data_IF_195366456347
#
_entry.id   IF_195366456347
#
_cell.length_a   1.000
_cell.length_b   1.000
_cell.length_c   1.000
_cell.angle_alpha   90.00
_cell.angle_beta   90.00
_cell.angle_gamma   90.00
#
_symmetry.space_group_name_H-M   'P 1'
#
loop_
_entity.id
_entity.type
_entity.pdbx_description
1 polymer ?
#
# COMPACT_ATOMS: atom_id res chain seq x y z
N UNK A 1 20.83 28.66 11.74
CA UNK A 1 19.48 27.54 12.62
C UNK A 1 20.12 27.59 13.97
N UNK A 2 19.29 27.93 14.90
CA UNK A 2 19.11 27.68 16.21
C UNK A 2 18.46 26.83 16.95
N UNK A 3 19.34 25.30 17.54
CA UNK A 3 18.71 24.43 18.12
C UNK A 3 18.50 24.31 19.78
N UNK A 4 17.88 24.37 20.12
CA UNK A 4 17.19 24.20 21.93
C UNK A 4 17.17 22.70 22.55
N UNK A 5 18.31 22.41 23.17
CA UNK A 5 18.64 21.67 23.61
C UNK A 5 17.02 21.19 24.83
N UNK A 6 16.85 19.70 24.29
CA UNK A 6 15.40 19.10 24.43
C UNK A 6 14.07 19.62 23.72
N UNK A 7 14.17 20.65 22.78
CA UNK A 7 13.11 21.58 22.37
C UNK A 7 13.47 21.14 21.19
N UNK A 8 14.21 20.47 20.50
CA UNK A 8 14.48 20.76 19.00
C UNK A 8 14.01 19.04 18.70
N UNK A 9 13.37 18.68 17.19
CA UNK A 9 13.68 17.84 16.85
C UNK A 9 14.51 17.77 15.55
N UNK A 10 15.38 16.65 14.91
CA UNK A 10 16.51 16.87 14.09
C UNK A 10 15.89 15.73 13.42
N UNK A 11 15.81 15.99 12.03
CA UNK A 11 15.34 14.78 11.07
C UNK A 11 16.18 14.41 9.98
N UNK A 12 16.40 13.23 10.01
CA UNK A 12 17.50 12.46 8.98
C UNK A 12 16.74 12.18 7.83
N UNK A 13 15.91 12.99 6.91
CA UNK A 13 15.59 12.35 5.86
C UNK A 13 16.12 11.62 4.83
N UNK A 14 15.83 10.59 4.31
CA UNK A 14 16.30 9.92 3.08
C UNK A 14 17.62 9.29 3.54
N UNK A 15 17.69 8.83 5.03
CA UNK A 15 19.06 7.76 5.99
C UNK A 15 19.49 7.44 5.27
N UNK A 16 18.95 6.25 4.24
CA UNK A 16 19.71 5.06 3.66
C UNK A 16 21.20 5.64 2.50
N UNK A 17 20.71 6.82 1.97
CA UNK A 17 21.25 8.08 1.25
C UNK A 17 23.13 7.73 2.00
N UNK A 18 22.82 7.75 3.50
CA UNK A 18 23.81 8.21 4.10
C UNK A 18 24.12 7.19 5.47
N UNK A 19 24.47 6.10 5.13
CA UNK A 19 24.59 5.02 6.15
C UNK A 19 25.34 5.54 7.46
N UNK A 20 26.26 5.74 7.02
CA UNK A 20 26.96 6.61 8.56
C UNK A 20 26.62 7.32 9.22
N UNK A 21 25.31 8.37 8.89
CA UNK A 21 24.73 8.85 9.41
C UNK A 21 23.86 7.90 10.86
N UNK A 22 23.15 6.96 10.19
CA UNK A 22 22.46 6.07 11.01
C UNK A 22 23.44 5.12 12.12
N UNK A 23 24.32 5.16 11.70
CA UNK A 23 25.50 4.22 12.87
C UNK A 23 25.72 5.50 14.12
N UNK A 24 25.97 6.88 13.45
CA UNK A 24 26.08 7.90 14.59
C UNK A 24 24.78 8.21 15.38
N UNK A 25 23.57 7.28 15.38
CA UNK A 25 22.16 7.83 15.81
C UNK A 25 22.29 7.15 17.77
N UNK A 26 23.02 6.47 17.64
CA UNK A 26 23.20 5.43 18.82
C UNK A 26 24.11 6.22 19.83
N UNK A 27 25.08 7.41 19.54
CA UNK A 27 25.73 7.63 20.25
C UNK A 27 25.02 9.48 20.22
N UNK A 28 24.59 9.83 19.39
CA UNK A 28 23.47 10.89 19.51
C UNK A 28 22.98 10.84 20.26
N UNK A 29 22.01 9.83 20.54
CA UNK A 29 20.75 9.31 21.54
C UNK A 29 21.04 9.13 22.86
N UNK A 30 22.51 8.98 23.24
CA UNK A 30 23.21 9.14 24.22
C UNK A 30 23.77 10.26 24.65
N UNK A 31 23.76 11.17 23.87
CA UNK A 31 24.10 12.33 24.15
C UNK A 31 22.83 12.98 24.47
N UNK A 32 21.66 12.72 24.22
CA UNK A 32 20.35 13.20 25.05
C UNK A 32 19.86 14.54 25.25
N UNK A 33 20.56 15.36 23.80
CA UNK A 33 20.31 16.80 23.62
C UNK A 33 18.86 16.84 22.55
N UNK A 34 18.46 15.91 21.98
CA UNK A 34 17.68 16.30 20.86
C UNK A 34 16.89 15.19 20.62
N UNK A 35 16.00 15.42 20.54
CA UNK A 35 14.64 13.83 19.48
C UNK A 35 15.38 13.63 18.47
N UNK A 36 14.96 12.25 17.31
CA UNK A 36 15.59 11.88 15.73
C UNK A 36 14.54 11.51 15.34
N UNK A 37 14.66 11.47 14.52
CA UNK A 37 13.43 11.03 13.26
C UNK A 37 14.50 10.84 12.01
N UNK A 38 14.27 9.40 11.86
CA UNK A 38 14.73 8.89 10.63
C UNK A 38 13.84 8.68 9.53
N UNK A 39 13.61 9.09 8.24
CA UNK A 39 12.91 8.68 7.16
C UNK A 39 13.75 7.97 6.19
N UNK A 40 13.11 7.07 5.64
CA UNK A 40 13.54 6.42 4.20
C UNK A 40 12.70 5.60 3.21
N UNK A 41 12.85 4.94 2.78
CA UNK A 41 12.26 3.94 1.77
C UNK A 41 12.66 2.97 2.41
N UNK A 42 11.61 1.41 3.04
CA UNK A 42 11.91 0.66 3.00
C UNK A 42 12.55 -0.37 2.55
N UNK A 43 12.75 -0.47 1.46
CA UNK A 43 13.23 -1.33 0.09
C UNK A 43 14.80 -0.74 0.55
N UNK A 44 15.28 0.69 0.53
CA UNK A 44 16.48 0.78 0.29
C UNK A 44 17.04 0.99 1.94
N UNK A 45 16.54 0.58 2.75
CA UNK A 45 17.11 1.06 3.66
C UNK A 45 17.64 -0.94 4.59
N UNK A 46 16.54 -1.33 4.02
CA UNK A 46 16.98 -2.88 4.30
C UNK A 46 18.17 -3.69 3.16
N UNK A 47 18.34 -2.93 2.00
CA UNK A 47 19.33 -2.88 0.90
C UNK A 47 20.92 -2.73 1.46
N UNK A 48 20.66 -1.50 1.99
CA UNK A 48 21.91 -0.51 2.45
C UNK A 48 22.31 -1.06 4.00
N UNK A 49 21.60 -2.18 4.99
CA UNK A 49 21.91 -2.02 6.13
C UNK A 49 22.40 -3.76 6.69
N UNK A 50 22.94 -4.42 5.00
CA UNK A 50 23.58 -6.10 5.88
C UNK A 50 24.82 -5.74 6.39
N UNK A 51 25.27 -4.56 6.35
CA UNK A 51 26.42 -4.48 7.20
C UNK A 51 26.52 -3.36 8.20
N UNK A 52 25.41 -2.44 8.83
CA UNK A 52 25.00 -2.03 9.90
C UNK A 52 24.16 -2.77 10.74
N UNK A 53 25.12 -2.50 12.32
CA UNK A 53 24.07 -2.87 13.32
C UNK A 53 22.79 -1.66 13.50
N UNK A 54 21.52 -2.55 13.35
CA UNK A 54 20.57 -0.86 13.97
C UNK A 54 20.36 -1.16 15.36
N UNK A 55 20.58 -0.26 15.70
CA UNK A 55 21.00 0.75 17.78
C UNK A 55 19.39 0.41 18.18
N UNK A 56 19.55 -0.33 19.21
CA UNK A 56 18.14 -0.57 19.88
C UNK A 56 17.49 0.41 20.72
N UNK A 57 17.82 1.31 20.39
CA UNK A 57 16.95 2.50 20.73
C UNK A 57 16.20 3.10 19.61
N UNK A 58 16.26 2.43 18.19
CA UNK A 58 15.20 2.82 17.53
C UNK A 58 13.85 2.11 17.65
N UNK A 59 12.84 2.86 17.10
CA UNK A 59 11.86 2.48 17.06
C UNK A 59 11.04 2.61 15.61
N UNK A 60 11.08 1.83 15.07
CA UNK A 60 10.18 1.82 13.55
C UNK A 60 8.58 2.03 13.53
N UNK A 61 8.20 2.98 12.70
CA UNK A 61 7.37 3.25 12.50
C UNK A 61 6.56 2.97 11.03
N UNK A 62 5.74 2.31 10.56
CA UNK A 62 5.85 2.04 9.21
C UNK A 62 4.48 2.88 8.98
N UNK A 63 4.78 3.27 7.94
CA UNK A 63 3.46 4.46 7.13
C UNK A 63 3.17 4.20 6.00
N UNK A 64 1.76 3.52 6.22
CA UNK A 64 0.97 2.39 4.94
C UNK A 64 0.42 3.66 4.52
N UNK A 65 -0.52 3.50 2.93
CA UNK A 65 -0.99 4.33 2.59
C UNK A 65 -2.45 4.58 3.49
N UNK A 66 -2.95 5.41 3.00
CA UNK A 66 -4.26 6.33 4.14
C UNK A 66 -5.54 5.53 3.66
N UNK A 67 -5.85 4.98 5.11
CA UNK A 67 -7.17 4.36 4.61
C UNK A 67 -8.46 5.37 4.20
N UNK A 68 -9.68 4.77 3.67
CA UNK A 68 -10.56 5.06 3.70
C UNK A 68 -10.97 6.27 4.46
N UNK A 69 -10.82 6.20 6.16
CA UNK A 69 -11.61 7.43 7.01
C UNK A 69 -10.31 8.38 6.89
N UNK A 70 -9.47 7.97 6.88
CA UNK A 70 -7.74 9.25 6.55
C UNK A 70 -8.38 9.97 5.47
N UNK A 71 -8.96 9.18 4.24
CA UNK A 71 -9.51 10.05 2.73
C UNK A 71 -10.56 10.74 3.11
N UNK A 72 -11.42 10.26 4.00
CA UNK A 72 -12.75 11.05 3.95
C UNK A 72 -12.27 12.08 4.54
N UNK A 73 -11.27 12.43 5.68
CA UNK A 73 -10.91 13.43 6.72
C UNK A 73 -10.00 14.46 5.78
N UNK A 74 -9.52 13.66 4.73
CA UNK A 74 -8.53 14.92 4.15
C UNK A 74 -9.38 15.69 2.70
N UNK A 75 -10.95 15.29 2.52
CA UNK A 75 -12.47 15.21 1.82
C UNK A 75 -13.25 15.99 2.33
N UNK A 76 -12.71 16.35 3.91
CA UNK A 76 -13.54 17.08 5.14
C UNK A 76 -14.93 16.15 4.84
N UNK A 77 -14.77 15.28 5.19
CA UNK A 77 -16.11 14.40 5.60
C UNK A 77 -15.86 13.51 6.96
N UNK A 78 -15.14 14.11 7.62
CA UNK A 78 -15.33 13.55 9.22
C UNK A 78 -16.59 13.57 9.98
N UNK A 79 -17.70 14.39 9.62
CA UNK A 79 -18.63 13.96 10.43
C UNK A 79 -19.69 13.00 9.59
N UNK A 80 -19.16 12.30 8.28
CA UNK A 80 -19.83 11.25 7.62
C UNK A 80 -19.52 10.27 8.28
N UNK A 81 -18.11 9.91 8.45
CA UNK A 81 -17.11 9.17 9.00
C UNK A 81 -17.90 8.38 10.76
N UNK A 82 -17.72 10.04 11.58
CA UNK A 82 -18.56 9.47 12.96
C UNK A 82 -19.91 9.61 12.76
N UNK A 83 -20.64 9.87 12.10
CA UNK A 83 -21.99 8.96 11.69
C UNK A 83 -22.13 7.64 10.98
N UNK A 84 -21.83 7.24 10.19
CA UNK A 84 -21.63 6.24 10.19
C UNK A 84 -20.80 5.11 10.80
N UNK A 85 -20.06 5.07 12.08
CA UNK A 85 -19.61 4.75 13.06
C UNK A 85 -20.61 4.48 13.97
N UNK A 86 -21.03 5.90 14.39
CA UNK A 86 -22.00 5.34 14.97
C UNK A 86 -23.57 5.18 14.85
N UNK A 87 -24.10 4.85 13.19
CA UNK A 87 -25.02 3.39 12.80
C UNK A 87 -24.34 2.02 13.44
N UNK A 88 -22.86 1.82 12.84
CA UNK A 88 -22.37 0.62 13.37
C UNK A 88 -22.65 -0.01 14.58
N UNK A 89 -21.88 1.02 15.70
CA UNK A 89 -22.22 0.92 16.95
C UNK A 89 -23.41 0.51 17.17
N UNK A 90 -24.73 1.45 16.94
CA UNK A 90 -25.91 1.05 17.22
C UNK A 90 -26.61 0.27 16.27
N UNK A 91 -25.65 -0.51 15.00
CA UNK A 91 -26.34 -1.56 14.52
C UNK A 91 -27.90 -0.93 14.20
N UNK A 92 -27.67 0.25 13.39
CA UNK A 92 -28.76 0.59 12.33
C UNK A 92 -28.51 0.84 10.83
N UNK A 93 -28.91 0.81 10.00
CA UNK A 93 -28.35 1.50 8.94
C UNK A 93 -28.41 2.25 8.84
N UNK A 94 -27.76 3.07 7.71
CA UNK A 94 -27.82 4.41 7.23
C UNK A 94 -28.65 4.64 6.62
N UNK A 95 -29.21 5.64 6.32
CA UNK A 95 -30.29 6.78 5.93
C UNK A 95 -29.76 6.51 4.32
N UNK A 96 -30.89 6.23 3.23
CA UNK A 96 -30.65 5.92 1.67
C UNK A 96 -29.83 6.74 1.33
N UNK A 97 -30.15 8.39 1.46
CA UNK A 97 -29.24 9.49 1.30
C UNK A 97 -28.14 9.50 1.50
N UNK A 98 -27.49 9.53 2.45
CA UNK A 98 -26.15 9.03 3.27
C UNK A 98 -25.11 7.94 3.05
N UNK A 99 -25.93 6.79 2.79
CA UNK A 99 -25.38 5.80 2.18
C UNK A 99 -25.11 6.10 0.50
N UNK A 100 -26.00 6.72 0.02
CA UNK A 100 -25.54 7.07 -1.75
C UNK A 100 -24.41 7.78 -1.22
N UNK A 101 -24.21 8.73 -0.62
CA UNK A 101 -23.04 9.86 -0.30
C UNK A 101 -21.64 9.06 -0.14
N UNK A 102 -21.90 8.06 1.02
CA UNK A 102 -20.70 7.01 1.47
C UNK A 102 -20.01 6.74 0.35
N UNK A 103 -21.38 5.75 -0.35
CA UNK A 103 -20.44 5.17 -1.66
C UNK A 103 -19.95 5.62 -2.54
N UNK A 104 -20.10 6.65 -3.41
CA UNK A 104 -19.63 7.59 -3.91
C UNK A 104 -18.34 8.13 -3.27
N UNK A 105 -18.23 8.80 -2.39
CA UNK A 105 -16.91 8.91 -1.46
C UNK A 105 -15.77 7.47 -1.57
N UNK A 106 -16.42 6.50 -1.38
CA UNK A 106 -15.32 5.42 -1.47
C UNK A 106 -15.36 4.98 -2.43
N UNK A 107 -16.17 4.95 -3.81
CA UNK A 107 -15.45 4.87 -4.81
C UNK A 107 -14.35 6.23 -5.50
N UNK A 108 -14.51 6.95 -4.89
CA UNK A 108 -13.82 8.21 -5.02
C UNK A 108 -12.58 7.78 -4.57
N UNK A 109 -12.61 7.18 -3.24
CA UNK A 109 -10.93 7.08 -2.80
C UNK A 109 -10.19 5.15 -3.11
N UNK A 110 -11.66 4.61 -4.01
CA UNK A 110 -10.82 3.39 -5.09
C UNK A 110 -10.36 3.94 -6.19
N UNK A 111 -11.07 4.70 -6.86
CA UNK A 111 -9.87 5.69 -7.96
C UNK A 111 -8.54 6.41 -7.39
N UNK A 112 -8.97 7.13 -6.67
CA UNK A 112 -7.76 8.13 -6.27
C UNK A 112 -6.56 7.09 -5.19
N UNK A 113 -7.21 6.36 -4.50
CA UNK A 113 -5.96 5.62 -3.42
C UNK A 113 -5.58 6.24 -2.22
N UNK A 114 -4.94 5.56 -1.22
CA UNK A 114 -4.54 5.81 -0.07
C UNK A 114 -3.07 6.79 -0.54
N UNK A 115 -2.72 6.94 -1.27
CA UNK A 115 -0.96 7.63 -2.13
C UNK A 115 -1.43 8.96 -1.85
N UNK A 116 -0.78 9.95 -0.65
CA UNK A 116 -0.53 10.87 -0.40
C UNK A 116 -1.10 12.20 -1.69
N UNK A 117 0.17 11.52 -2.52
CA UNK A 117 0.90 12.43 -3.75
C UNK A 117 -0.37 12.00 -4.57
N UNK A 118 -0.91 11.49 -5.08
CA UNK A 118 -2.01 11.62 -5.71
C UNK A 118 -3.77 11.95 -4.65
N UNK A 119 -3.29 11.83 -3.80
CA UNK A 119 -4.65 12.82 -3.43
C UNK A 119 -4.28 13.91 -3.47
N UNK A 120 -3.22 14.47 -2.96
CA UNK A 120 -2.94 16.02 -3.48
C UNK A 120 -2.90 16.56 -4.73
N UNK A 121 -2.51 15.65 -5.69
CA UNK A 121 -3.23 15.83 -7.45
C UNK A 121 -4.22 16.34 -7.55
N UNK A 122 -5.14 15.60 -7.29
CA UNK A 122 -6.71 15.19 -7.52
C UNK A 122 -7.36 16.78 -6.32
N UNK A 123 -6.82 16.98 -5.50
CA UNK A 123 -7.86 17.89 -4.59
C UNK A 123 -7.18 19.50 -5.36
N UNK A 124 -5.70 19.59 -5.76
CA UNK A 124 -5.31 20.78 -5.79
C UNK A 124 -5.56 21.03 -7.71
N UNK A 125 -6.05 19.71 -8.25
CA UNK A 125 -6.33 20.29 -9.19
C UNK A 125 -7.86 20.27 -9.57
N UNK A 126 -8.69 20.13 -8.79
CA UNK A 126 -10.40 20.38 -9.04
C UNK A 126 -11.17 18.94 -9.06
N UNK A 127 -10.21 18.37 -8.66
CA UNK A 127 -10.72 17.16 -7.80
C UNK A 127 -10.80 16.24 -9.57
N UNK A 128 -9.62 15.81 -10.12
CA UNK A 128 -9.37 16.00 -11.44
C UNK A 128 -8.61 14.64 -11.01
N UNK A 129 -9.46 13.50 -11.48
CA UNK A 129 -9.03 12.10 -11.69
C UNK A 129 -7.77 11.75 -12.38
N UNK A 130 -7.66 12.42 -13.66
CA UNK A 130 -6.68 12.21 -14.53
C UNK A 130 -5.52 12.48 -14.03
N UNK A 131 -5.48 13.84 -13.05
CA UNK A 131 -3.88 14.44 -12.53
C UNK A 131 -3.66 13.11 -11.13
N UNK A 132 -4.51 12.64 -10.84
CA UNK A 132 -4.50 11.34 -9.31
C UNK A 132 -3.94 10.69 -10.15
N UNK A 133 -4.53 9.70 -11.65
CA UNK A 133 -3.73 8.72 -12.17
C UNK A 133 -2.41 8.81 -12.91
N UNK A 134 -1.97 9.95 -13.20
CA UNK A 134 -0.72 10.47 -13.60
C UNK A 134 -0.04 10.14 -12.41
N UNK A 135 -0.01 10.86 -11.22
CA UNK A 135 0.78 10.22 -10.08
C UNK A 135 1.05 9.24 -9.81
N UNK A 136 -0.08 8.35 -9.61
CA UNK A 136 -0.32 7.26 -9.75
C UNK A 136 0.69 6.25 -10.51
N UNK A 137 0.79 6.16 -12.16
CA UNK A 137 1.40 5.37 -13.12
C UNK A 137 2.90 6.55 -12.95
N UNK A 138 3.19 7.18 -12.34
CA UNK A 138 4.81 7.15 -11.67
C UNK A 138 5.22 7.05 -10.57
N UNK A 139 4.14 6.52 -9.84
CA UNK A 139 4.65 5.49 -8.75
C UNK A 139 4.92 3.96 -8.84
N UNK A 140 4.18 3.59 -9.77
CA UNK A 140 4.57 2.22 -10.43
C UNK A 140 5.23 2.40 -11.58
N UNK A 141 6.01 2.88 -11.64
CA UNK A 141 6.99 3.23 -12.46
C UNK A 141 8.09 3.55 -11.53
N UNK A 142 8.30 4.35 -10.59
CA UNK A 142 8.87 4.22 -9.49
C UNK A 142 9.49 2.70 -9.03
N UNK A 143 8.18 1.83 -8.28
CA UNK A 143 8.05 0.76 -7.71
C UNK A 143 9.03 -0.38 -9.01
N UNK A 144 8.58 -0.39 -10.72
CA UNK A 144 9.21 -0.73 -11.21
C UNK A 144 10.95 -0.78 -11.38
N UNK A 145 11.11 0.77 -11.44
CA UNK A 145 12.63 0.58 -11.40
C UNK A 145 13.65 0.32 -9.67
N UNK A 146 12.62 0.50 -8.85
CA UNK A 146 13.02 0.00 -7.86
C UNK A 146 13.58 -1.91 -7.48
N UNK A 147 12.60 -2.72 -7.93
CA UNK A 147 12.48 -3.81 -8.84
C UNK A 147 13.67 -3.85 -9.23
N UNK A 148 14.32 -3.11 -10.64
CA UNK A 148 15.57 -3.19 -11.21
C UNK A 148 16.91 -3.58 -10.57
N UNK A 149 16.43 -2.55 -9.24
CA UNK A 149 17.90 -2.39 -8.37
C UNK A 149 17.94 -3.47 -7.55
N UNK A 150 17.55 -4.77 -6.97
CA UNK A 150 17.55 -6.09 -6.86
C UNK A 150 18.44 -6.65 -7.40
N UNK A 151 19.42 -6.59 -6.67
CA UNK A 151 20.50 -7.90 -6.86
C UNK A 151 20.49 -9.35 -7.11
N UNK A 152 20.69 -9.53 -8.51
CA UNK A 152 20.28 -11.01 -9.34
C UNK A 152 19.76 -12.32 -8.68
N UNK A 153 19.14 -12.61 -9.39
CA UNK A 153 18.67 -14.02 -9.47
C UNK A 153 17.07 -13.80 -8.97
N UNK A 154 16.04 -13.12 -8.37
CA UNK A 154 14.48 -12.91 -8.36
C UNK A 154 14.22 -11.96 -9.03
N UNK A 155 14.97 -11.54 -9.02
CA UNK A 155 14.41 -9.86 -9.97
C UNK A 155 13.18 -10.09 -11.03
N UNK A 156 13.47 -10.93 -12.11
CA UNK A 156 12.80 -11.17 -12.57
C UNK A 156 11.34 -11.39 -12.53
N UNK A 157 11.52 -12.45 -11.21
CA UNK A 157 10.43 -13.11 -10.63
C UNK A 157 9.48 -12.09 -9.94
N UNK A 158 10.22 -11.38 -9.23
CA UNK A 158 9.71 -10.15 -8.53
C UNK A 158 8.94 -9.08 -9.84
N UNK A 159 9.10 -8.85 -10.88
CA UNK A 159 9.11 -7.80 -11.92
C UNK A 159 7.32 -8.62 -12.34
N UNK A 160 7.62 -9.94 -12.81
CA UNK A 160 6.74 -10.65 -13.26
C UNK A 160 5.32 -11.05 -12.58
N UNK A 161 5.85 -11.12 -11.00
CA UNK A 161 4.49 -10.92 -10.20
C UNK A 161 3.52 -9.77 -10.18
N UNK A 162 4.61 -8.95 -10.12
CA UNK A 162 4.16 -7.35 -9.72
C UNK A 162 2.78 -7.27 -11.21
N UNK A 163 3.73 -7.37 -11.98
CA UNK A 163 2.79 -6.85 -13.43
C UNK A 163 1.90 -7.43 -13.70
N UNK A 164 1.83 -9.12 -12.99
CA UNK A 164 0.63 -10.20 -13.10
C UNK A 164 -0.39 -10.03 -11.78
N UNK A 165 -0.31 -8.96 -10.91
CA UNK A 165 -0.97 -9.18 -9.83
C UNK A 165 -2.97 -8.68 -10.01
N UNK A 166 -2.69 -7.64 -11.10
CA UNK A 166 -4.29 -7.33 -11.52
C UNK A 166 -4.60 -8.58 -12.50
N UNK A 167 -4.28 -9.48 -12.95
CA UNK A 167 -4.53 -10.37 -13.55
C UNK A 167 -5.00 -11.51 -13.03
N UNK A 168 -4.13 -12.10 -11.61
CA UNK A 168 -4.06 -12.77 -10.63
C UNK A 168 -5.81 -12.34 -9.61
N UNK A 169 -6.17 -10.97 -9.54
CA UNK A 169 -7.00 -11.01 -8.59
C UNK A 169 -8.63 -10.56 -9.51
N UNK A 170 -8.37 -10.74 -11.44
CA UNK A 170 -9.55 -10.62 -11.92
C UNK A 170 -9.56 -11.32 -11.96
N UNK A 171 -9.85 -12.78 -11.59
CA UNK A 171 -10.29 -14.27 -11.62
C UNK A 171 -10.88 -14.43 -10.79
N UNK A 172 -11.99 -15.09 -11.29
CA UNK A 172 -12.76 -16.46 -10.39
C UNK A 172 -12.08 -16.46 -8.57
N UNK A 173 -11.41 -17.15 -8.89
CA UNK A 173 -10.10 -17.94 -7.84
C UNK A 173 -9.71 -16.67 -6.35
N UNK A 174 -9.37 -15.50 -7.50
CA UNK A 174 -8.52 -14.25 -6.94
C UNK A 174 -7.45 -14.63 -6.33
N UNK A 175 -6.38 -15.94 -6.52
CA UNK A 175 -5.38 -16.44 -5.98
C UNK A 175 -4.23 -15.87 -7.05
N UNK A 176 -2.72 -16.52 -6.68
CA UNK A 176 -1.98 -16.77 -7.39
C UNK A 176 -1.56 -18.08 -7.92
N UNK A 177 -1.70 -18.34 -9.49
CA UNK A 177 -1.66 -19.56 -10.12
C UNK A 177 0.11 -19.88 -10.54
N UNK A 178 0.87 -20.38 -9.35
CA UNK A 178 2.41 -20.41 -9.63
C UNK A 178 2.48 -21.33 -11.09
N UNK A 179 1.85 -21.78 -11.97
CA UNK A 179 2.10 -22.50 -12.85
C UNK A 179 2.36 -21.61 -14.06
N UNK A 180 1.75 -20.86 -13.61
CA UNK A 180 1.14 -19.28 -15.06
C UNK A 180 2.55 -18.26 -15.02
N UNK A 181 3.19 -18.42 -13.69
CA UNK A 181 4.23 -17.36 -14.17
C UNK A 181 5.67 -18.34 -14.43
N UNK A 182 5.79 -19.43 -14.71
CA UNK A 182 6.13 -20.51 -15.24
C UNK A 182 5.78 -21.69 -15.04
N UNK A 183 6.41 -22.69 -16.06
CA UNK A 183 5.36 -23.78 -16.03
C UNK A 183 6.55 -24.78 -14.75
N UNK A 184 5.95 -25.26 -13.95
CA UNK A 184 6.79 -26.18 -12.99
C UNK A 184 7.41 -25.11 -11.88
N UNK A 185 6.92 -23.73 -11.88
CA UNK A 185 6.83 -23.28 -10.52
C UNK A 185 5.82 -23.45 -9.13
N UNK A 186 6.26 -23.44 -8.07
CA UNK A 186 5.72 -23.67 -6.87
C UNK A 186 6.32 -22.42 -5.80
N UNK A 187 5.36 -22.12 -5.03
CA UNK A 187 5.61 -21.74 -3.61
C UNK A 187 6.72 -21.59 -2.64
N UNK A 188 7.21 -22.47 -2.29
CA UNK A 188 8.85 -22.72 -2.17
C UNK A 188 10.03 -22.18 -2.90
N UNK A 189 9.76 -22.15 -4.22
CA UNK A 189 11.03 -21.56 -5.13
C UNK A 189 10.61 -19.95 -5.42
N UNK A 190 9.66 -19.11 -5.39
CA UNK A 190 9.38 -18.34 -5.33
C UNK A 190 8.82 -17.27 -3.97
N UNK A 191 8.94 -17.78 -2.86
CA UNK A 191 9.11 -16.96 -1.64
C UNK A 191 9.55 -15.72 -1.26
N UNK A 192 10.87 -16.23 -1.51
CA UNK A 192 11.72 -14.58 -1.48
C UNK A 192 11.26 -13.46 -2.33
N UNK A 193 10.48 -13.33 -3.30
CA UNK A 193 9.93 -13.14 -3.96
C UNK A 193 8.86 -12.24 -3.43
N UNK A 194 7.59 -13.03 -3.04
CA UNK A 194 6.75 -12.40 -2.67
C UNK A 194 6.81 -11.94 -1.37
N UNK A 195 7.92 -12.42 -0.38
CA UNK A 195 8.52 -11.55 1.12
C UNK A 195 9.34 -9.98 0.38
N UNK A 196 9.82 -10.29 -0.66
CA UNK A 196 10.22 -9.24 -1.07
C UNK A 196 9.43 -7.87 -1.40
N UNK A 197 7.99 -8.26 -2.19
CA UNK A 197 6.94 -7.37 -2.26
C UNK A 197 6.24 -6.89 -1.17
N UNK A 198 5.89 -8.23 -0.35
CA UNK A 198 5.24 -7.84 0.70
C UNK A 198 6.10 -6.72 1.76
N UNK A 199 7.31 -6.90 2.14
CA UNK A 199 8.31 -6.12 2.83
C UNK A 199 8.82 -4.87 2.39
N UNK A 200 8.63 -4.83 1.32
CA UNK A 200 8.98 -3.41 0.75
C UNK A 200 7.61 -2.79 0.92
N UNK A 201 6.19 -3.44 1.35
CA UNK A 201 5.07 -2.70 1.35
C UNK A 201 4.41 -2.19 -0.23
N UNK A 202 4.62 -3.24 -1.28
CA UNK A 202 4.06 -3.11 -2.54
C UNK A 202 3.15 -3.92 -2.71
N UNK A 203 3.23 -4.91 -2.29
CA UNK A 203 1.76 -5.91 -2.49
C UNK A 203 1.56 -6.44 -0.75
N UNK A 204 0.51 -7.00 -0.65
CA UNK A 204 -0.07 -7.87 0.26
C UNK A 204 -0.51 -9.28 0.16
N UNK A 205 0.37 -10.05 0.82
CA UNK A 205 -0.22 -11.35 0.52
C UNK A 205 -0.76 -11.68 1.70
N UNK A 206 -1.43 -12.61 1.50
CA UNK A 206 -2.66 -13.19 2.02
C UNK A 206 -2.66 -14.78 2.26
N UNK A 207 -2.69 -15.40 2.79
CA UNK A 207 -2.90 -16.91 2.64
C UNK A 207 -4.27 -17.76 3.67
N UNK A 208 -4.41 -19.26 2.92
CA UNK A 208 -5.84 -19.92 3.39
C UNK A 208 -5.08 -20.27 5.04
N UNK A 209 -5.97 -19.90 5.81
CA UNK A 209 -6.45 -20.61 6.98
C UNK A 209 -7.18 -21.75 7.02
N UNK A 210 -7.06 -23.30 7.37
CA UNK A 210 -7.78 -24.17 7.23
C UNK A 210 -8.74 -24.23 9.21
N UNK A 211 -7.61 -23.99 9.90
CA UNK A 211 -8.67 -23.51 11.19
C UNK A 211 -8.10 -22.44 11.95
N UNK A 212 -9.02 -21.47 11.83
CA UNK A 212 -9.10 -19.77 12.63
C UNK A 212 -9.20 -20.31 14.00
N UNK A 213 -9.25 -21.21 14.80
CA UNK A 213 -9.43 -21.36 16.36
C UNK A 213 -7.76 -21.54 17.02
N UNK A 214 -7.24 -22.04 16.08
CA UNK A 214 -5.88 -22.32 16.52
C UNK A 214 -4.71 -20.82 15.84
N UNK A 215 -4.24 -20.73 16.94
CA UNK A 215 -3.02 -19.61 16.18
C UNK A 215 -2.77 -19.79 14.08
N UNK A 216 -3.52 -18.64 13.74
CA UNK A 216 -3.55 -18.22 12.06
C UNK A 216 -2.07 -19.17 11.66
N UNK A 217 -1.00 -18.97 11.94
CA UNK A 217 0.40 -19.09 11.52
C UNK A 217 0.36 -20.57 11.50
N UNK A 218 -0.44 -21.24 12.50
CA UNK A 218 0.11 -22.84 12.22
C UNK A 218 -0.76 -23.65 11.63
N UNK A 219 -1.77 -22.78 10.93
CA UNK A 219 -2.89 -23.72 9.90
C UNK A 219 -2.47 -22.72 8.62
N UNK A 220 -1.77 -22.24 8.45
CA UNK A 220 -1.56 -21.58 7.13
C UNK A 220 -1.00 -22.28 6.03
N UNK A 221 -1.79 -22.20 4.93
CA UNK A 221 -1.56 -23.12 3.83
C UNK A 221 -1.19 -22.32 2.42
N UNK A 222 0.17 -22.19 2.79
CA UNK A 222 1.04 -21.34 1.86
C UNK A 222 1.08 -21.76 0.31
N UNK A 223 0.39 -22.95 -0.31
CA UNK A 223 0.08 -23.47 -1.62
C UNK A 223 -1.27 -22.34 -1.73
N UNK A 224 -2.02 -21.79 -1.19
CA UNK A 224 -3.34 -20.68 -1.59
C UNK A 224 -2.81 -19.23 -1.16
N UNK A 225 -2.03 -18.42 -2.40
CA UNK A 225 -1.96 -16.93 -1.87
C UNK A 225 -2.81 -16.16 -2.29
N UNK A 226 -3.42 -15.40 -1.85
CA UNK A 226 -3.77 -14.09 -2.70
C UNK A 226 -2.73 -12.96 -2.48
N UNK A 227 -2.17 -12.03 -3.85
CA UNK A 227 -1.42 -11.24 -3.95
C UNK A 227 -2.03 -9.60 -4.12
N UNK A 228 -2.22 -8.56 -3.23
CA UNK A 228 -3.11 -7.92 -3.43
C UNK A 228 -1.82 -6.24 -3.69
N UNK A 229 -2.27 -5.97 -4.14
CA UNK A 229 -1.36 -4.23 -4.02
C UNK A 229 -1.66 -3.51 -2.75
N UNK A 230 -0.73 -3.00 -2.53
CA UNK A 230 -0.89 -2.32 -1.37
C UNK A 230 -1.60 -0.98 -1.07
N UNK A 231 -2.25 -0.43 -1.99
CA UNK A 231 -2.75 0.87 -2.37
C UNK A 231 -3.65 0.25 -3.84
N UNK A 232 -5.16 0.50 -3.42
CA UNK A 232 -6.21 0.03 -4.63
C UNK A 232 -6.12 1.11 -5.28
N UNK A 233 -5.84 2.36 -5.41
CA UNK A 233 -5.92 3.29 -6.50
C UNK A 233 -4.64 3.00 -7.48
N UNK A 234 -3.53 2.46 -6.71
CA UNK A 234 -2.69 1.76 -7.40
C UNK A 234 -2.57 0.52 -8.52
N UNK A 235 -3.84 -0.16 -7.67
CA UNK A 235 -3.69 -1.54 -8.62
C UNK A 235 -4.78 -0.85 -9.74
N UNK A 236 -5.72 -0.21 -9.70
CA UNK A 236 -7.29 0.31 -10.57
C UNK A 236 -5.61 0.73 -11.77
N UNK A 237 -4.84 1.76 -11.24
CA UNK A 237 -3.46 2.26 -12.49
C UNK A 237 -3.22 1.05 -13.16
N UNK A 238 -2.64 0.21 -12.47
CA UNK A 238 -2.34 -0.89 -12.75
C UNK A 238 -2.79 -2.03 -13.92
N UNK A 239 -3.40 -1.78 -13.48
CA UNK A 239 -4.71 -2.76 -14.38
C UNK A 239 -5.18 -2.21 -15.11
N UNK A 240 -5.31 -1.07 -15.94
CA UNK A 240 -5.37 -0.32 -17.01
C UNK A 240 -4.49 0.67 -17.63
N UNK A 241 -2.81 -0.11 -17.31
CA UNK A 241 -1.80 0.78 -17.34
C UNK A 241 -1.83 1.24 -19.11
N UNK A 242 -1.71 0.04 -20.12
CA UNK A 242 -1.74 -0.21 -21.47
C UNK A 242 -2.97 0.97 -22.07
N UNK A 243 -3.60 1.39 -21.14
CA UNK A 243 -5.05 2.61 -21.77
C UNK A 243 -4.75 4.04 -21.69
N UNK A 244 -4.58 4.50 -23.12
CA UNK A 244 -4.39 6.27 -23.08
C UNK A 244 -5.17 6.75 -21.81
N UNK A 245 -4.58 7.77 -21.07
CA UNK A 245 -5.10 8.44 -20.04
C UNK A 245 -6.17 9.05 -20.97
N UNK A 246 -7.48 8.82 -21.45
CA UNK A 246 -7.79 9.66 -22.72
C UNK A 246 -9.47 9.72 -21.68
N UNK A 247 -10.10 9.19 -21.38
CA UNK A 247 -11.55 9.08 -21.25
C UNK A 247 -11.70 8.87 -19.29
N UNK A 248 -12.35 10.03 -19.40
CA UNK A 248 -13.00 9.93 -17.94
C UNK A 248 -13.94 8.96 -18.08
N UNK A 249 -14.60 8.37 -18.75
CA UNK A 249 -15.43 7.24 -18.83
C UNK A 249 -15.31 5.80 -18.28
N UNK A 250 -13.70 5.43 -18.06
CA UNK A 250 -13.47 4.12 -17.14
C UNK A 250 -13.48 4.81 -15.24
N UNK A 251 -13.33 6.40 -15.02
CA UNK A 251 -13.58 6.98 -13.88
C UNK A 251 -15.19 6.87 -13.80
N UNK A 252 -15.58 7.52 -14.75
CA UNK A 252 -17.66 7.55 -14.43
C UNK A 252 -18.02 6.37 -14.26
N UNK A 253 -17.66 5.06 -15.30
CA UNK A 253 -17.90 3.83 -14.64
C UNK A 253 -17.88 3.09 -13.25
N UNK A 254 -16.93 3.41 -12.28
CA UNK A 254 -16.30 2.89 -11.41
C UNK A 254 -17.57 3.74 -10.54
N UNK A 255 -17.24 5.19 -10.99
CA UNK A 255 -18.23 5.76 -9.58
C UNK A 255 -19.37 5.55 -9.70
N UNK A 256 -20.38 5.04 -11.33
CA UNK A 256 -21.72 4.73 -11.22
C UNK A 256 -21.96 3.00 -10.66
N UNK A 257 -20.79 2.27 -10.41
CA UNK A 257 -21.02 1.07 -10.01
C UNK A 257 -20.97 0.17 -11.30
N UNK A 258 -20.72 0.75 -12.41
CA UNK A 258 -21.09 -0.38 -14.14
C UNK A 258 -19.50 -0.61 -14.41
N UNK A 259 -18.81 -0.65 -13.92
CA UNK A 259 -17.49 -1.11 -14.52
C UNK A 259 -17.57 -2.86 -15.35
N UNK A 260 -17.15 -3.02 -16.33
CA UNK A 260 -17.41 -4.37 -17.55
C UNK A 260 -16.27 -5.27 -16.46
N UNK A 261 -15.59 -4.66 -15.93
CA UNK A 261 -14.48 -5.85 -14.66
C UNK A 261 -14.83 -5.61 -13.55
N UNK A 262 -13.89 -7.36 -13.36
CA UNK A 262 -14.59 -7.51 -11.87
C UNK A 262 -14.08 -6.75 -10.89
N UNK A 263 -15.61 -5.72 -10.67
CA UNK A 263 -15.11 -4.60 -9.53
C UNK A 263 -14.90 -5.30 -7.85
N UNK A 264 -14.94 -6.43 -7.73
CA UNK A 264 -14.63 -7.47 -6.72
C UNK A 264 -13.18 -6.96 -6.02
N UNK A 265 -12.71 -7.53 -7.43
CA UNK A 265 -11.00 -7.53 -7.19
C UNK A 265 -10.43 -6.10 -6.11
N UNK A 266 -11.31 -4.63 -6.65
CA UNK A 266 -10.84 -3.94 -6.08
C UNK A 266 -11.60 -3.56 -4.80
N UNK A 267 -12.40 -3.87 -4.40
CA UNK A 267 -13.03 -3.93 -2.90
C UNK A 267 -12.57 -4.76 -2.14
N UNK A 268 -11.95 -6.27 -2.60
CA UNK A 268 -10.66 -7.07 -1.82
C UNK A 268 -9.67 -6.08 -1.22
N UNK A 269 -9.38 -5.97 -2.06
CA UNK A 269 -8.18 -4.54 -1.95
C UNK A 269 -8.01 -4.36 -1.45
N UNK A 270 -9.39 -3.26 -0.81
CA UNK A 270 -9.56 -1.96 -0.03
C UNK A 270 -9.69 -3.03 1.36
N UNK A 271 -10.22 -4.05 1.11
CA UNK A 271 -9.75 -4.58 2.94
C UNK A 271 -9.20 -5.56 2.77
N UNK A 272 -7.60 -5.69 2.26
CA UNK A 272 -6.68 -6.13 2.45
C UNK A 272 -5.81 -5.64 3.03
N UNK A 273 -5.92 -4.10 2.20
CA UNK A 273 -5.20 -2.43 2.46
C UNK A 273 -5.57 -2.04 3.99
N UNK A 274 -6.57 -2.18 4.24
CA UNK A 274 -7.08 -1.51 5.80
C UNK A 274 -6.77 -2.71 6.88
N UNK A 275 -6.68 -3.73 6.13
CA UNK A 275 -6.59 -4.57 7.37
C UNK A 275 -4.65 -4.98 7.30
N UNK A 276 -4.21 -4.50 6.93
CA UNK A 276 -2.71 -4.22 7.06
C UNK A 276 -1.99 -3.13 8.13
N UNK A 277 -2.54 -1.93 7.97
CA UNK A 277 -2.78 -0.91 8.87
C UNK A 277 -3.10 -1.37 10.52
N UNK A 278 -4.00 -2.53 10.88
CA UNK A 278 -5.07 -2.39 11.82
C UNK A 278 -3.64 -3.75 12.45
N UNK A 279 -2.95 -4.35 12.06
CA UNK A 279 -2.31 -5.44 12.66
C UNK A 279 -1.34 -5.05 13.59
#
# INVERSE_FOLDING_TARGET
MKLYSKESVIIFDEIQQFPKARQAIKYLVADGRFDYIETGSLISIKENVNDITIPSEERTLLMYPMDFEEFAWAMNEEPLMAYIRQCFDKKVPLEQGIHAKAMLLFRQYMIVGGMPKSLSAYLENNRNFEMADMEKRDILTLYRNDIKKIKSGYRSSVLSIFDQIPAFLSRSERRVVMNRIEKGASFPKYHDTFFWLSDSMIANECFNCSDPNVGLSLNEDRTYVKCYMGDTGLLISHTFDENEISDGELYREILLGKLSVNEGMFYENVIAQDRKSVV
#
